data_IF_048638305751
#
_entry.id   IF_048638305751
#
_cell.length_a   1.000
_cell.length_b   1.000
_cell.length_c   1.000
_cell.angle_alpha   90.00
_cell.angle_beta   90.00
_cell.angle_gamma   90.00
#
_symmetry.space_group_name_H-M   'P 1'
#
loop_
_entity.id
_entity.type
_entity.pdbx_description
1 polymer ?
#
# COMPACT_ATOMS: atom_id res chain seq x y z
N UNK A 1 17.56 -2.01 -3.20
CA UNK A 1 17.96 -3.71 -3.45
C UNK A 1 16.75 -4.08 -4.23
N UNK A 2 17.36 -5.27 -5.04
CA UNK A 2 16.01 -5.66 -6.20
C UNK A 2 15.74 -6.87 -6.21
N UNK A 3 14.57 -7.03 -4.95
CA UNK A 3 14.76 -8.32 -4.09
C UNK A 3 12.76 -8.71 -4.85
N UNK A 4 12.93 -9.76 -5.35
CA UNK A 4 11.47 -10.48 -5.56
C UNK A 4 11.07 -11.23 -4.93
N UNK A 5 9.98 -10.85 -4.00
CA UNK A 5 9.28 -11.71 -3.23
C UNK A 5 8.09 -12.16 -3.99
N UNK A 6 7.41 -13.42 -4.09
CA UNK A 6 6.61 -14.33 -4.87
C UNK A 6 5.45 -15.24 -4.07
N UNK A 7 4.75 -14.72 -3.45
CA UNK A 7 3.54 -15.77 -2.69
C UNK A 7 2.98 -16.47 -3.96
N UNK A 8 3.47 -17.96 -3.60
CA UNK A 8 2.85 -19.16 -5.06
C UNK A 8 2.04 -19.87 -4.13
N UNK A 9 2.27 -19.84 -2.81
CA UNK A 9 1.05 -21.43 -2.13
C UNK A 9 0.98 -21.02 -0.78
N UNK A 10 -0.20 -21.02 0.20
CA UNK A 10 0.21 -20.44 1.12
C UNK A 10 0.28 -21.60 1.66
N UNK A 11 1.71 -21.36 3.24
CA UNK A 11 2.39 -22.45 4.03
C UNK A 11 2.13 -22.36 5.16
N UNK A 12 1.62 -23.18 5.62
CA UNK A 12 1.27 -23.34 7.28
C UNK A 12 -0.58 -23.27 7.03
N UNK A 13 -1.01 -22.27 8.84
CA UNK A 13 -2.43 -21.57 8.98
C UNK A 13 -2.58 -20.58 8.75
N UNK A 14 -1.88 -19.47 8.71
CA UNK A 14 -1.83 -17.73 8.30
C UNK A 14 -1.62 -17.64 7.25
N UNK A 15 -3.15 -16.89 6.73
CA UNK A 15 -2.83 -16.16 5.57
C UNK A 15 -1.52 -14.93 5.20
N UNK A 16 -0.52 -14.88 4.42
CA UNK A 16 0.49 -14.01 4.17
C UNK A 16 0.04 -12.28 4.51
N UNK A 17 0.23 -12.01 5.33
CA UNK A 17 -0.81 -10.50 5.94
C UNK A 17 0.00 -9.21 4.75
N UNK A 18 1.47 -9.02 5.29
CA UNK A 18 2.53 -8.15 4.56
C UNK A 18 3.34 -8.54 4.17
N UNK A 19 3.80 -8.34 2.87
CA UNK A 19 5.04 -8.85 2.42
C UNK A 19 6.42 -8.50 2.64
N UNK A 20 6.27 -7.20 3.48
CA UNK A 20 6.93 -6.18 3.70
C UNK A 20 6.25 -5.12 5.01
N UNK A 21 6.51 -5.51 6.39
CA UNK A 21 5.99 -4.62 7.65
C UNK A 21 7.15 -4.40 8.49
N UNK A 22 7.10 -2.64 8.63
CA UNK A 22 8.31 -1.77 9.32
C UNK A 22 7.17 -1.45 10.68
N UNK A 23 7.17 -2.36 11.06
CA UNK A 23 6.74 -2.23 12.57
C UNK A 23 7.23 -1.45 13.86
N UNK A 24 7.03 -0.88 14.26
CA UNK A 24 7.38 0.12 15.76
C UNK A 24 8.86 0.54 15.55
N UNK A 25 9.60 0.73 14.62
CA UNK A 25 10.99 0.78 14.17
C UNK A 25 10.95 2.43 13.91
N UNK A 26 12.25 2.67 14.01
CA UNK A 26 12.59 3.83 13.89
C UNK A 26 14.07 4.40 12.93
N UNK A 27 13.94 4.87 12.00
CA UNK A 27 15.21 5.64 11.36
C UNK A 27 15.66 6.91 12.17
N UNK A 28 16.16 7.38 11.26
CA UNK A 28 16.65 9.17 11.71
C UNK A 28 16.42 10.06 10.74
N UNK A 29 16.61 11.23 10.94
CA UNK A 29 16.73 12.44 9.81
C UNK A 29 17.72 12.31 8.91
N UNK A 30 18.63 11.64 9.15
CA UNK A 30 19.96 11.51 8.65
C UNK A 30 19.99 9.85 7.36
N UNK A 31 19.39 9.02 8.15
CA UNK A 31 19.19 7.67 8.22
C UNK A 31 18.24 7.12 8.03
N UNK A 32 16.94 7.22 7.03
CA UNK A 32 15.50 6.52 7.05
C UNK A 32 15.97 4.99 6.53
N UNK A 33 14.83 4.15 7.80
CA UNK A 33 14.81 3.07 7.51
C UNK A 33 14.22 2.85 5.61
N UNK A 34 14.89 1.78 5.01
CA UNK A 34 14.70 1.73 3.55
C UNK A 34 14.18 0.93 2.80
N UNK A 35 13.08 0.60 2.03
CA UNK A 35 12.06 -0.42 1.98
C UNK A 35 12.23 0.03 0.30
N UNK A 36 13.33 0.11 -0.59
CA UNK A 36 13.57 0.13 -1.91
C UNK A 36 13.95 -0.74 -2.96
N UNK A 37 12.82 -0.38 -4.03
CA UNK A 37 13.12 -1.58 -5.06
C UNK A 37 12.91 -2.58 -5.47
N UNK A 38 11.83 -2.98 -4.38
CA UNK A 38 11.90 -4.40 -4.03
C UNK A 38 10.46 -5.04 -4.70
N UNK A 39 9.95 -6.08 -6.00
CA UNK A 39 9.04 -6.45 -5.94
C UNK A 39 8.80 -7.61 -5.30
N UNK A 40 6.88 -7.60 -5.30
CA UNK A 40 6.17 -7.97 -3.99
C UNK A 40 4.90 -8.82 -5.36
N UNK A 41 4.70 -10.27 -5.07
CA UNK A 41 3.25 -10.28 -6.15
C UNK A 41 3.02 -11.44 -5.50
N UNK A 42 1.29 -11.44 -5.50
CA UNK A 42 0.76 -13.10 -5.47
C UNK A 42 0.46 -13.85 -6.75
N UNK A 43 0.55 -15.10 -6.83
CA UNK A 43 0.78 -15.56 -7.84
C UNK A 43 -0.90 -16.43 -8.08
N UNK A 44 -2.11 -15.82 -8.96
CA UNK A 44 -3.04 -15.68 -9.55
C UNK A 44 -3.24 -17.15 -9.96
N UNK A 45 -4.51 -17.71 -9.44
CA UNK A 45 -5.50 -19.04 -10.52
C UNK A 45 -6.55 -17.76 -10.72
N UNK A 46 -6.02 -17.76 -12.23
CA UNK A 46 -7.26 -16.71 -12.60
C UNK A 46 -7.31 -15.16 -12.36
N UNK A 47 -8.35 -14.94 -11.45
CA UNK A 47 -8.31 -13.71 -10.90
C UNK A 47 -8.72 -14.11 -9.25
N UNK A 48 -8.26 -15.54 -8.56
CA UNK A 48 -8.59 -15.93 -7.61
C UNK A 48 -6.76 -16.12 -6.44
N UNK A 49 -7.00 -15.31 -5.65
CA UNK A 49 -5.40 -15.31 -4.55
C UNK A 49 -6.05 -16.43 -3.67
N UNK A 50 -4.97 -17.18 -2.91
CA UNK A 50 -4.95 -18.25 -2.08
C UNK A 50 -4.39 -18.14 -1.10
N UNK A 51 -4.46 -17.95 0.38
CA UNK A 51 -3.64 -17.45 1.76
C UNK A 51 -3.17 -16.00 1.56
N UNK A 52 -3.75 -15.61 1.37
CA UNK A 52 -3.54 -14.06 1.42
C UNK A 52 -4.63 -13.20 2.14
N UNK A 53 -4.49 -12.42 3.52
CA UNK A 53 -5.36 -11.88 3.93
C UNK A 53 -5.97 -10.67 3.23
N UNK A 54 -6.88 -10.22 3.38
CA UNK A 54 -7.91 -9.05 2.59
C UNK A 54 -7.58 -7.71 3.30
N UNK A 55 -6.61 -7.62 4.56
CA UNK A 55 -5.73 -6.32 5.38
C UNK A 55 -4.74 -6.48 4.99
N UNK A 56 -3.48 -7.49 3.97
CA UNK A 56 -2.39 -7.16 4.12
C UNK A 56 -1.80 -6.37 2.98
N UNK A 57 -0.91 -5.83 3.04
CA UNK A 57 -0.38 -5.05 2.13
C UNK A 57 1.15 -5.63 1.31
N UNK A 58 1.58 -5.27 0.09
CA UNK A 58 2.73 -4.74 -0.43
C UNK A 58 3.76 -4.35 0.77
N UNK A 59 3.41 -3.58 1.02
CA UNK A 59 4.43 -2.75 1.75
C UNK A 59 3.27 -1.89 3.41
N UNK A 60 4.24 -2.23 4.47
CA UNK A 60 3.85 -1.03 5.50
C UNK A 60 4.35 -0.72 6.25
N UNK A 61 4.38 1.21 6.12
CA UNK A 61 5.41 1.69 7.15
C UNK A 61 4.24 2.16 7.94
N UNK A 62 5.29 2.71 8.79
CA UNK A 62 4.85 3.03 10.09
C UNK A 62 3.37 2.05 11.00
N UNK A 63 3.66 0.85 10.69
CA UNK A 63 2.90 -0.41 11.50
C UNK A 63 3.18 -0.07 13.33
N UNK A 64 1.86 0.40 13.96
CA UNK A 64 1.90 0.86 15.12
C UNK A 64 2.72 2.00 15.52
N UNK A 65 2.90 2.60 15.05
CA UNK A 65 4.25 4.23 14.97
C UNK A 65 5.80 3.72 14.06
N UNK A 66 6.53 4.39 14.16
CA UNK A 66 7.75 4.37 13.68
C UNK A 66 7.58 5.76 13.17
N UNK A 67 9.48 6.08 12.92
CA UNK A 67 9.78 6.90 12.14
C UNK A 67 10.86 7.18 11.33
N UNK A 68 11.08 7.79 10.38
CA UNK A 68 11.84 8.07 9.05
C UNK A 68 12.14 6.59 8.34
N UNK A 69 11.17 6.17 7.57
CA UNK A 69 10.93 5.34 6.93
C UNK A 69 10.65 5.42 5.60
N UNK A 70 11.12 5.16 4.17
CA UNK A 70 11.11 5.15 3.49
C UNK A 70 10.47 3.83 2.86
N UNK A 71 10.09 4.05 1.49
CA UNK A 71 9.53 3.19 0.13
C UNK A 71 9.67 3.64 -1.10
N UNK A 72 10.62 3.44 -1.76
CA UNK A 72 11.14 3.99 -2.95
C UNK A 72 11.24 2.63 -4.25
N UNK A 73 10.64 3.38 -5.58
CA UNK A 73 10.86 2.46 -6.57
C UNK A 73 10.49 1.00 -6.53
N UNK A 74 9.33 0.82 -5.48
CA UNK A 74 8.44 -0.62 -4.98
C UNK A 74 7.61 -0.82 -6.34
N UNK A 75 7.69 -2.31 -6.51
CA UNK A 75 6.29 -3.02 -7.93
C UNK A 75 5.56 -3.79 -7.04
N UNK A 76 4.17 -3.47 -6.74
CA UNK A 76 3.28 -4.42 -6.22
C UNK A 76 2.21 -4.94 -6.94
N UNK A 77 2.57 -5.89 -7.20
CA UNK A 77 1.46 -6.95 -8.35
C UNK A 77 0.24 -7.74 -7.72
N UNK A 78 -1.18 -7.43 -7.47
CA UNK A 78 -1.82 -7.99 -6.33
C UNK A 78 -1.43 -8.29 -5.28
N UNK A 79 -1.01 -7.67 -4.13
CA UNK A 79 -0.13 -8.01 -3.18
C UNK A 79 -1.15 -8.26 -2.22
N UNK A 80 -2.42 -7.92 -2.35
CA UNK A 80 -3.38 -7.97 -0.95
C UNK A 80 -4.36 -7.08 -0.94
N UNK A 81 -4.87 -6.46 0.27
CA UNK A 81 -5.74 -5.59 0.50
C UNK A 81 -5.25 -4.38 0.25
N UNK A 82 -3.93 -4.22 0.29
CA UNK A 82 -3.64 -2.72 -0.52
C UNK A 82 -2.17 -2.67 -1.17
N UNK A 83 -1.32 -1.75 -1.68
CA UNK A 83 -0.56 -1.71 -2.75
C UNK A 83 0.58 -1.41 -0.88
N UNK A 84 0.61 -0.01 -0.94
CA UNK A 84 1.40 1.04 0.37
C UNK A 84 0.54 1.53 0.89
N UNK A 85 0.75 1.10 2.50
CA UNK A 85 0.01 1.63 3.36
C UNK A 85 1.48 2.55 4.29
N UNK A 86 1.05 3.70 5.05
CA UNK A 86 1.19 4.63 5.84
C UNK A 86 0.55 4.53 7.28
N UNK A 87 0.79 3.62 7.71
CA UNK A 87 -0.45 3.01 8.82
C UNK A 87 -0.43 3.52 10.56
N UNK A 88 0.49 4.99 10.26
CA UNK A 88 0.60 5.77 11.66
C UNK A 88 2.43 5.90 11.52
N UNK A 89 3.03 6.78 12.94
CA UNK A 89 4.17 7.34 12.26
C UNK A 89 4.12 8.60 12.11
N UNK A 90 5.53 9.37 11.74
CA UNK A 90 6.14 10.48 11.91
C UNK A 90 7.00 10.37 10.62
N UNK A 91 7.37 11.41 9.92
CA UNK A 91 8.08 11.44 8.74
C UNK A 91 8.39 9.96 7.92
N UNK A 92 7.38 9.83 7.15
CA UNK A 92 7.51 8.71 6.25
C UNK A 92 7.05 9.13 4.88
N UNK A 93 8.04 8.51 3.98
CA UNK A 93 8.16 8.84 2.92
C UNK A 93 7.64 8.17 1.62
N UNK A 94 7.23 8.26 0.66
CA UNK A 94 7.33 7.40 -0.49
C UNK A 94 7.04 7.92 -1.62
N UNK A 95 7.89 7.57 -2.60
CA UNK A 95 8.31 7.91 -3.71
C UNK A 95 8.50 7.03 -5.55
N UNK A 96 8.51 7.15 -6.73
CA UNK A 96 8.30 6.19 -7.39
C UNK A 96 7.90 4.80 -7.56
N UNK A 97 6.59 4.75 -6.80
CA UNK A 97 6.21 3.26 -6.43
C UNK A 97 5.26 3.32 -7.57
N UNK A 98 5.16 1.69 -8.04
CA UNK A 98 3.81 1.33 -8.79
C UNK A 98 3.20 0.20 -8.27
N UNK A 99 2.09 0.08 -8.21
CA UNK A 99 0.96 -0.37 -7.57
C UNK A 99 0.19 -1.00 -8.47
N UNK A 100 -0.17 -2.08 -8.97
CA UNK A 100 -1.09 -3.07 -9.95
C UNK A 100 -2.04 -4.06 -9.13
N UNK A 101 -3.63 -3.77 -8.94
CA UNK A 101 -3.81 -4.86 -9.15
C UNK A 101 -5.58 -4.79 -9.68
N UNK A 102 -5.63 -5.86 -10.46
CA UNK A 102 -7.44 -6.70 -11.01
C UNK A 102 -7.87 -6.77 -9.98
N UNK A 103 -9.17 -7.12 -10.08
CA UNK A 103 -10.22 -7.00 -9.09
C UNK A 103 -10.14 -8.58 -8.99
N UNK A 104 -9.55 -8.60 -7.50
CA UNK A 104 -8.77 -10.18 -7.10
C UNK A 104 -10.02 -10.68 -5.54
N UNK A 105 -10.22 -11.99 -6.42
CA UNK A 105 -11.49 -12.60 -5.51
C UNK A 105 -10.44 -13.63 -4.35
N UNK A 106 -11.14 -13.69 -3.18
CA UNK A 106 -12.92 -13.43 -2.87
C UNK A 106 -12.95 -12.08 -2.75
N UNK A 107 -12.04 -11.01 -2.96
CA UNK A 107 -12.64 -9.45 -2.71
C UNK A 107 -11.59 -8.96 -2.23
N UNK A 108 -10.49 -9.16 -2.48
CA UNK A 108 -9.17 -8.72 -1.27
C UNK A 108 -8.39 -7.86 -1.99
N UNK A 109 -8.72 -6.70 -2.84
CA UNK A 109 -8.01 -5.63 -3.35
C UNK A 109 -8.64 -4.49 -3.02
N UNK A 110 -8.44 -3.91 -2.15
CA UNK A 110 -8.97 -2.32 -1.59
C UNK A 110 -8.64 -1.01 -2.28
N UNK A 111 -7.11 -0.83 -2.04
CA UNK A 111 -6.83 0.52 -2.24
C UNK A 111 -4.90 0.39 -2.51
N UNK A 112 -4.47 1.22 -3.67
CA UNK A 112 -3.22 0.97 -4.17
C UNK A 112 -2.54 1.82 -2.73
N UNK A 113 -3.42 2.92 -2.59
CA UNK A 113 -1.96 3.44 -1.68
C UNK A 113 -3.33 4.32 -0.12
N UNK A 114 -2.33 4.17 1.50
CA UNK A 114 -3.05 4.87 1.96
C UNK A 114 -2.70 5.77 2.91
N UNK A 115 -2.97 6.37 3.98
CA UNK A 115 -1.97 7.29 4.81
C UNK A 115 -3.60 7.29 5.66
N UNK A 116 -3.17 6.61 6.75
CA UNK A 116 -4.40 6.54 7.92
C UNK A 116 -3.97 5.93 9.57
N UNK A 117 -4.60 6.54 9.98
CA UNK A 117 -3.84 5.82 11.45
C UNK A 117 -4.39 4.56 11.55
N UNK A 118 -3.70 3.85 11.57
CA UNK A 118 -4.38 2.11 11.88
C UNK A 118 -3.82 1.30 12.89
N UNK A 119 -2.81 2.29 13.97
CA UNK A 119 -2.56 1.93 14.86
C UNK A 119 -3.66 1.21 16.32
N UNK A 120 -2.85 0.35 17.01
CA UNK A 120 -3.93 -0.27 18.03
C UNK A 120 -4.92 1.49 18.98
N UNK A 121 -5.85 1.34 18.52
CA UNK A 121 -6.73 2.52 19.36
C UNK A 121 -6.53 3.93 18.67
N UNK A 122 -5.94 3.66 17.37
CA UNK A 122 -5.67 5.06 16.90
C UNK A 122 -4.92 6.49 17.46
N UNK A 123 -3.91 5.43 18.80
CA UNK A 123 -2.92 6.04 19.80
C UNK A 123 -1.89 7.04 19.12
N UNK A 124 -1.73 5.88 17.95
CA UNK A 124 0.24 6.69 17.88
C UNK A 124 0.22 7.98 16.81
N UNK A 125 1.15 8.58 16.57
CA UNK A 125 1.35 9.92 16.24
C UNK A 125 1.05 9.44 14.37
N UNK A 126 0.18 10.53 13.63
CA UNK A 126 0.20 10.20 12.02
C UNK A 126 0.55 11.31 11.39
N UNK A 127 2.03 11.50 11.54
CA UNK A 127 2.12 12.71 10.88
C UNK A 127 3.45 12.89 9.79
N UNK A 128 3.36 13.75 8.93
CA UNK A 128 4.59 14.47 8.20
C UNK A 128 4.81 13.02 7.27
N UNK A 129 3.92 12.40 6.67
CA UNK A 129 3.48 11.90 5.82
C UNK A 129 3.91 12.29 4.64
N UNK A 130 4.90 12.14 3.26
CA UNK A 130 5.02 12.38 2.04
C UNK A 130 4.75 11.76 1.40
N UNK A 131 3.71 11.84 0.26
CA UNK A 131 3.70 11.36 -1.37
C UNK A 131 4.26 12.38 -2.09
N UNK A 132 5.59 11.69 -2.90
CA UNK A 132 6.06 12.85 -3.97
C UNK A 132 5.03 13.25 -5.14
N UNK A 133 4.87 14.29 -5.46
CA UNK A 133 3.58 14.04 -5.88
C UNK A 133 3.88 13.85 -7.58
N UNK A 134 2.75 12.91 -7.93
CA UNK A 134 2.76 12.43 -8.91
C UNK A 134 4.17 11.34 -9.54
N UNK A 135 5.09 11.35 -8.69
CA UNK A 135 6.01 10.61 -8.91
C UNK A 135 5.61 8.83 -8.86
N UNK A 136 4.47 8.71 -7.87
CA UNK A 136 3.80 7.31 -7.75
C UNK A 136 2.68 7.28 -8.69
N UNK A 137 2.26 5.58 -8.84
CA UNK A 137 1.62 5.15 -10.13
C UNK A 137 0.30 4.13 -9.60
N UNK A 138 -0.69 4.09 -9.78
CA UNK A 138 -1.27 2.75 -9.75
C UNK A 138 -2.13 2.72 -10.78
N UNK A 139 -2.66 1.37 -10.77
CA UNK A 139 -3.74 0.79 -11.74
C UNK A 139 -4.36 -0.31 -11.05
N UNK A 140 -5.22 0.18 -10.28
CA UNK A 140 -5.86 -0.65 -8.96
C UNK A 140 -7.24 -0.97 -8.89
N UNK A 141 -8.05 -1.88 -9.08
CA UNK A 141 -9.28 -2.18 -9.48
C UNK A 141 -9.60 -2.74 -8.06
N UNK A 142 -10.66 -2.16 -7.39
CA UNK A 142 -11.41 -2.38 -5.68
C UNK A 142 -12.58 -3.65 -5.70
N UNK A 143 -12.18 -4.71 -5.54
CA UNK A 143 -13.15 -5.54 -4.99
C UNK A 143 -12.70 -5.93 -3.75
N UNK A 144 -13.78 -5.66 -2.29
CA UNK A 144 -13.56 -5.57 -1.51
C UNK A 144 -14.94 -5.55 -0.51
N UNK A 145 -15.44 -6.26 0.16
CA UNK A 145 -16.64 -6.48 0.85
C UNK A 145 -17.03 -5.63 1.85
N UNK A 146 -15.60 -5.72 2.62
CA UNK A 146 -15.33 -4.73 3.98
C UNK A 146 -14.92 -3.41 3.90
N UNK A 147 -14.85 -2.61 2.34
CA UNK A 147 -13.91 -1.12 2.23
C UNK A 147 -15.05 -0.13 1.01
N UNK A 148 -14.55 0.07 0.79
CA UNK A 148 -15.40 1.08 -0.16
C UNK A 148 -15.83 0.78 -1.37
N UNK A 149 -15.83 -0.11 -2.09
CA UNK A 149 -16.52 -1.15 -3.20
C UNK A 149 -16.65 -1.89 -3.76
N UNK A 150 -17.67 -2.36 -4.28
CA UNK A 150 -18.79 -3.37 -4.29
C UNK A 150 -17.88 -4.45 -5.36
N UNK A 151 -17.85 -5.59 -4.95
CA UNK A 151 -17.62 -7.10 -5.44
C UNK A 151 -18.39 -7.57 -6.66
N UNK A 152 -18.99 -6.80 -7.00
CA UNK A 152 -19.87 -7.17 -8.44
C UNK A 152 -19.71 -6.09 -9.30
N UNK A 153 -18.93 -4.99 -9.13
CA UNK A 153 -18.92 -3.65 -9.63
C UNK A 153 -17.57 -3.50 -9.26
N UNK A 154 -16.74 -3.65 -9.72
CA UNK A 154 -15.29 -3.11 -9.57
C UNK A 154 -15.11 -1.71 -9.72
N UNK A 155 -14.54 -0.61 -9.47
CA UNK A 155 -13.98 0.42 -9.30
C UNK A 155 -12.76 0.81 -9.22
N UNK A 156 -11.70 1.96 -9.61
CA UNK A 156 -10.84 2.38 -9.11
C UNK A 156 -10.41 2.59 -7.73
N UNK A 157 -9.62 2.34 -7.17
CA UNK A 157 -9.04 3.14 -5.63
C UNK A 157 -7.55 3.46 -5.56
N UNK A 158 -6.97 4.62 -6.26
CA UNK A 158 -5.87 4.45 -6.46
C UNK A 158 -5.42 5.03 -4.76
N UNK A 159 -5.86 5.97 -3.70
CA UNK A 159 -5.62 5.82 -2.58
C UNK A 159 -6.85 6.60 -1.98
N UNK A 160 -6.48 6.19 -0.52
CA UNK A 160 -7.53 6.76 0.44
C UNK A 160 -6.44 7.38 1.66
N UNK A 161 -7.09 8.61 2.14
CA UNK A 161 -7.04 9.02 3.26
C UNK A 161 -8.55 8.90 4.11
N UNK A 162 -8.03 8.69 5.45
CA UNK A 162 -9.40 8.69 6.95
C UNK A 162 -9.47 10.08 7.35
N UNK A 163 -10.51 10.93 6.96
CA UNK A 163 -10.88 12.17 7.09
C UNK A 163 -11.37 12.25 8.67
N UNK A 164 -11.69 11.36 9.06
CA UNK A 164 -12.88 11.42 10.11
C UNK A 164 -12.76 10.57 11.22
N UNK A 165 -11.24 9.74 11.43
CA UNK A 165 -10.70 8.94 12.22
C UNK A 165 -9.39 9.02 12.08
N UNK A 166 -9.07 9.63 13.20
CA UNK A 166 -7.79 9.96 13.56
C UNK A 166 -6.92 10.13 11.92
N UNK A 167 -7.06 11.30 11.56
CA UNK A 167 -5.89 11.98 10.21
C UNK A 167 -4.86 12.42 10.56
N UNK A 168 -4.14 11.63 9.03
CA UNK A 168 -2.85 11.90 9.18
C UNK A 168 -2.25 13.22 8.38
N UNK A 169 -1.21 13.67 8.73
CA UNK A 169 -0.84 15.08 8.09
C UNK A 169 -0.14 14.88 6.99
N UNK A 170 0.26 15.77 6.34
CA UNK A 170 1.31 15.38 5.09
C UNK A 170 2.38 16.23 5.54
N UNK A 171 3.49 16.52 4.85
CA UNK A 171 5.13 16.81 5.15
C UNK A 171 5.02 18.24 5.62
N UNK A 172 3.87 19.13 5.68
CA UNK A 172 3.99 20.45 6.25
C UNK A 172 2.73 20.52 7.10
N UNK A 173 2.27 19.26 8.02
CA UNK A 173 1.93 19.40 8.83
C UNK A 173 0.07 19.70 8.83
N UNK A 174 -0.37 19.46 7.40
CA UNK A 174 -1.93 19.79 7.36
C UNK A 174 -2.58 18.81 6.84
N UNK A 175 -3.54 18.01 7.73
CA UNK A 175 -4.91 16.96 7.32
C UNK A 175 -4.04 16.64 5.69
N UNK A 176 -4.41 15.47 5.64
CA UNK A 176 -4.82 14.57 4.26
C UNK A 176 -5.97 14.62 3.96
N UNK A 177 -6.47 16.27 3.14
CA UNK A 177 -7.41 16.08 2.67
C UNK A 177 -8.33 14.67 1.81
N UNK A 178 -9.30 14.65 1.01
CA UNK A 178 -10.06 13.91 1.05
C UNK A 178 -9.04 13.44 -1.01
N UNK A 179 -7.79 14.29 -1.32
CA UNK A 179 -7.22 14.24 -3.05
C UNK A 179 -6.31 13.78 -2.70
N UNK A 180 -5.82 12.66 -1.98
CA UNK A 180 -4.60 11.84 -2.02
C UNK A 180 -4.47 11.15 -3.44
N UNK A 181 -5.81 10.74 -4.12
CA UNK A 181 -5.49 10.35 -5.64
C UNK A 181 -5.29 11.51 -6.41
N UNK A 182 -5.41 13.02 -6.30
CA UNK A 182 -4.57 14.00 -6.80
C UNK A 182 -2.47 14.12 -6.71
N UNK A 183 -2.31 13.03 -5.88
CA UNK A 183 -0.95 12.76 -5.59
C UNK A 183 -0.57 11.68 -6.45
N UNK A 184 -1.77 10.70 -6.75
CA UNK A 184 -0.88 9.65 -7.49
C UNK A 184 -1.42 9.37 -9.07
N UNK A 185 0.09 8.84 -10.04
CA UNK A 185 -0.17 8.61 -11.45
C UNK A 185 -1.69 7.98 -11.88
N UNK A 186 -2.75 7.93 -12.06
CA UNK A 186 -3.75 6.89 -12.88
C UNK A 186 -2.42 6.23 -13.77
N UNK A 187 -2.72 5.08 -14.54
CA UNK A 187 -1.81 4.68 -15.05
C UNK A 187 -2.84 3.53 -16.07
N UNK A 188 -4.42 3.75 -15.67
CA UNK A 188 -5.16 2.62 -16.22
C UNK A 188 -4.93 1.89 -17.56
N UNK A 189 -4.75 0.53 -17.36
CA UNK A 189 -4.21 -0.40 -18.54
C UNK A 189 -3.02 -0.02 -19.06
N UNK A 190 -2.26 0.78 -18.96
CA UNK A 190 -1.00 0.63 -19.68
C UNK A 190 0.18 0.18 -18.53
N UNK A 191 0.18 0.11 -17.05
CA UNK A 191 0.64 -1.29 -15.93
C UNK A 191 0.27 -2.31 -16.48
N UNK A 192 -0.58 -2.91 -16.95
CA UNK A 192 -1.26 -4.04 -16.68
C UNK A 192 -0.61 -4.83 -17.49
N UNK A 193 0.14 -4.57 -18.56
CA UNK A 193 1.08 -5.23 -19.60
C UNK A 193 2.57 -5.09 -19.89
N UNK A 194 2.78 -3.64 -18.94
CA UNK A 194 3.93 -3.18 -19.11
C UNK A 194 4.94 -3.69 -17.91
N UNK A 195 3.68 -3.89 -16.65
CA UNK A 195 4.83 -4.00 -15.35
C UNK A 195 4.79 -5.32 -14.92
N UNK A 196 4.05 -6.62 -15.72
CA UNK A 196 4.71 -7.64 -15.81
C UNK A 196 6.52 -7.93 -16.47
N UNK A 197 6.57 -6.92 -17.17
CA UNK A 197 7.83 -6.95 -18.29
C UNK A 197 8.74 -6.51 -17.07
N UNK A 198 8.15 -5.47 -16.37
CA UNK A 198 9.23 -4.34 -15.40
C UNK A 198 9.56 -5.27 -14.13
N UNK A 199 9.03 -6.60 -14.10
CA UNK A 199 9.02 -7.70 -12.94
C UNK A 199 10.53 -8.68 -12.85
#
# INVERSE_FOLDING_TARGET
NNNSLEHTAKYGLSDLFDFINIYDSEGTSSNYIQVNNNRARVNLNGNNASGVSQFGCAIVLGDEGGKYQEAVGNIGVNPGGCGIGLAAGEHLYIADNKMFSQAVQPGISNVAYYSANYSEGGNQPCKYHHFVSQSNSADWECVNPEGECDPQNPVKNLAHASPNQHPCTDENDYPFDSNLNGLIKDEWGSMGAGIWNDW
#
